data_IF_488363809479
#
_entry.id   IF_488363809479
#
_cell.length_a   1.000
_cell.length_b   1.000
_cell.length_c   1.000
_cell.angle_alpha   90.00
_cell.angle_beta   90.00
_cell.angle_gamma   90.00
#
_symmetry.space_group_name_H-M   'P 1'
#
loop_
_entity.id
_entity.type
_entity.pdbx_description
1 polymer ?
#
# COMPACT_ATOMS: atom_id res chain seq x y z
N UNK A 1 12.20 -4.61 -14.82
CA UNK A 1 13.06 -3.43 -13.31
C UNK A 1 12.91 -4.43 -12.03
N UNK A 2 14.05 -4.99 -11.55
CA UNK A 2 14.36 -5.77 -10.08
C UNK A 2 14.40 -5.20 -9.52
N UNK A 3 14.01 -4.75 -7.97
CA UNK A 3 13.85 -4.11 -6.83
C UNK A 3 15.21 -4.65 -6.37
N UNK A 4 16.49 -3.38 -6.17
CA UNK A 4 17.43 -3.51 -5.90
C UNK A 4 17.84 -4.29 -4.45
N UNK A 5 18.48 -5.27 -4.31
CA UNK A 5 18.91 -5.87 -2.99
C UNK A 5 18.51 -5.07 -1.80
N UNK A 6 19.10 -4.03 -1.45
CA UNK A 6 18.59 -2.96 -0.41
C UNK A 6 17.28 -2.81 0.17
N UNK A 7 16.03 -3.09 -0.70
CA UNK A 7 14.74 -2.74 -0.74
C UNK A 7 14.06 -3.95 -0.13
N UNK A 8 15.04 -5.36 -0.38
CA UNK A 8 14.35 -6.25 0.53
C UNK A 8 15.10 -6.63 1.84
N UNK A 9 16.14 -5.96 2.05
CA UNK A 9 17.01 -5.81 3.64
C UNK A 9 15.73 -5.00 4.34
N UNK A 10 15.44 -4.01 3.95
CA UNK A 10 14.52 -2.67 4.59
C UNK A 10 13.17 -2.91 4.41
N UNK A 11 12.40 -3.03 5.21
CA UNK A 11 10.92 -3.21 4.78
C UNK A 11 10.19 -1.59 5.16
N UNK A 12 10.71 -1.20 6.23
CA UNK A 12 10.59 0.31 6.34
C UNK A 12 10.58 1.25 5.03
N UNK A 13 11.84 0.74 4.32
CA UNK A 13 12.25 1.92 2.96
C UNK A 13 11.30 2.17 1.86
N UNK A 14 11.02 0.33 1.77
CA UNK A 14 10.15 -0.26 0.66
C UNK A 14 8.53 0.38 0.88
N UNK A 15 8.18 -0.04 2.27
CA UNK A 15 6.93 1.06 3.25
C UNK A 15 7.14 2.55 2.69
N UNK A 16 8.25 3.38 2.77
CA UNK A 16 8.07 4.95 2.79
C UNK A 16 8.07 4.92 1.21
N UNK A 17 8.81 4.85 0.86
CA UNK A 17 9.38 5.00 -0.66
C UNK A 17 8.67 4.95 -1.88
N UNK A 18 7.90 3.32 -1.19
CA UNK A 18 7.30 2.57 -2.79
C UNK A 18 5.71 2.49 -2.70
N UNK A 19 5.10 1.65 -1.45
CA UNK A 19 3.76 1.46 -0.67
C UNK A 19 3.11 2.82 -0.56
N UNK A 20 3.61 3.80 0.31
CA UNK A 20 2.83 4.80 0.58
C UNK A 20 2.40 5.87 -0.31
N UNK A 21 3.90 5.85 -1.42
CA UNK A 21 2.92 6.81 -2.78
C UNK A 21 2.12 6.21 -3.38
N UNK A 22 2.23 4.98 -3.43
CA UNK A 22 1.67 4.17 -4.71
C UNK A 22 0.09 4.16 -4.33
N UNK A 23 0.02 3.95 -2.83
CA UNK A 23 -1.37 3.78 -2.49
C UNK A 23 -1.89 5.32 -2.64
N UNK A 24 -0.91 6.21 -1.95
CA UNK A 24 -1.83 7.74 -2.52
C UNK A 24 -2.15 7.82 -3.51
N UNK A 25 -1.55 7.61 -4.30
CA UNK A 25 -1.60 7.88 -6.55
C UNK A 25 -2.92 7.50 -6.45
N UNK A 26 -2.98 5.83 -6.35
CA UNK A 26 -3.95 5.18 -6.13
C UNK A 26 -5.52 5.50 -5.63
N UNK A 27 -5.48 6.28 -5.02
CA UNK A 27 -6.38 6.07 -3.86
C UNK A 27 -7.04 7.66 -4.84
N UNK A 28 -6.12 8.98 -4.67
CA UNK A 28 -6.27 9.94 -5.43
C UNK A 28 -6.75 10.20 -6.95
N UNK A 29 -6.40 8.95 -7.71
CA UNK A 29 -7.13 8.70 -9.43
C UNK A 29 -8.18 7.96 -9.25
N UNK A 30 -8.28 7.03 -8.46
CA UNK A 30 -8.87 5.81 -9.09
C UNK A 30 -10.18 5.55 -8.00
N UNK A 31 -10.46 6.59 -7.01
CA UNK A 31 -11.43 6.57 -6.27
C UNK A 31 -11.50 4.91 -5.59
N UNK A 32 -10.99 4.37 -4.99
CA UNK A 32 -10.52 3.38 -4.67
C UNK A 32 -10.38 3.46 -3.29
N UNK A 33 -10.80 2.86 -2.38
CA UNK A 33 -10.54 3.22 -0.66
C UNK A 33 -9.25 1.93 -1.06
N UNK A 34 -8.00 2.23 -0.84
CA UNK A 34 -6.84 0.50 -0.75
C UNK A 34 -6.34 1.37 1.06
N UNK A 35 -6.42 0.06 1.99
CA UNK A 35 -6.16 -0.16 3.22
C UNK A 35 -5.44 -1.48 2.81
N UNK A 36 -3.94 -1.34 3.85
CA UNK A 36 -2.66 -2.14 3.73
C UNK A 36 -2.60 -2.31 5.18
N UNK A 37 -2.38 -3.73 5.30
CA UNK A 37 -1.83 -3.94 6.80
C UNK A 37 -0.49 -4.90 6.66
N UNK A 38 0.66 -4.66 7.63
CA UNK A 38 1.85 -5.61 7.79
C UNK A 38 0.86 -6.76 8.46
N UNK A 39 0.97 -8.08 7.77
CA UNK A 39 0.61 -9.06 8.63
C UNK A 39 2.68 -9.52 9.22
N UNK A 40 2.85 -10.11 10.61
CA UNK A 40 3.74 -9.78 11.79
C UNK A 40 3.08 -11.69 12.01
N UNK A 41 4.50 -12.20 11.58
CA UNK A 41 4.30 -13.35 12.50
C UNK A 41 6.19 -13.11 13.89
N UNK A 42 5.48 -12.88 14.55
CA UNK A 42 6.51 -12.41 16.10
C UNK A 42 7.24 -11.46 15.92
N UNK A 43 8.64 -11.50 15.84
CA UNK A 43 9.39 -9.64 15.47
C UNK A 43 9.25 -9.56 13.97
N UNK A 44 8.89 -10.14 13.05
CA UNK A 44 9.18 -10.00 11.82
C UNK A 44 7.54 -10.18 10.88
N UNK A 45 8.18 -8.84 9.83
CA UNK A 45 6.70 -8.93 9.22
C UNK A 45 6.82 -9.94 7.98
N UNK A 46 6.01 -10.89 7.76
CA UNK A 46 5.94 -12.00 6.99
C UNK A 46 4.72 -12.01 5.10
N UNK A 47 4.10 -10.40 5.72
CA UNK A 47 3.63 -10.64 4.59
C UNK A 47 2.71 -8.84 4.92
N UNK A 48 2.25 -8.70 3.37
CA UNK A 48 1.50 -7.62 3.47
C UNK A 48 0.05 -8.20 2.80
N UNK A 49 -1.16 -7.62 3.74
CA UNK A 49 -2.74 -7.71 3.58
C UNK A 49 -2.93 -6.45 2.89
N UNK A 50 -3.45 -6.22 1.87
CA UNK A 50 -4.28 -5.36 0.64
C UNK A 50 -5.73 -5.58 0.56
N UNK A 51 -6.45 -4.68 1.36
CA UNK A 51 -7.73 -4.00 1.07
C UNK A 51 -8.44 -3.41 0.51
N UNK A 52 -8.95 -3.98 -1.04
CA UNK A 52 -9.74 -3.32 -2.02
C UNK A 52 -10.90 -3.05 -1.77
N UNK A 53 -11.58 -1.70 -1.67
CA UNK A 53 -12.66 -1.32 -1.60
C UNK A 53 -13.09 -0.33 -2.37
N UNK A 54 -14.41 -0.30 -3.23
CA UNK A 54 -14.52 1.04 -3.72
C UNK A 54 -14.96 1.45 -2.90
N UNK A 55 -14.64 2.89 -3.40
CA UNK A 55 -15.22 3.94 -2.58
C UNK A 55 -16.41 4.67 -2.74
N UNK A 56 -17.75 4.09 -1.42
CA UNK A 56 -18.80 4.23 -1.43
C UNK A 56 -18.93 5.57 -1.58
N UNK A 57 -18.66 6.22 -1.70
CA UNK A 57 -18.62 8.10 -2.16
C UNK A 57 -18.31 8.26 -3.74
N UNK A 58 -19.02 7.69 -4.29
CA UNK A 58 -18.94 7.73 -5.83
C UNK A 58 -19.07 9.09 -5.67
N UNK A 59 -18.35 10.07 -6.70
CA UNK A 59 -18.86 11.73 -6.91
C UNK A 59 -20.22 12.22 -6.89
N UNK A 60 -20.75 12.80 -5.87
CA UNK A 60 -21.98 13.11 -6.22
C UNK A 60 -21.96 14.36 -7.02
N UNK A 61 -22.33 14.71 -8.05
CA UNK A 61 -22.01 15.13 -8.80
C UNK A 61 -23.56 16.49 -8.89
N UNK A 62 -23.67 16.92 -7.90
CA UNK A 62 -25.04 17.83 -7.82
C UNK A 62 -23.95 19.26 -8.85
#
# INVERSE_FOLDING_TARGET
MDASPTYRANFKALRERVIEPAVKELREKNGLIIEWETVKSGRKVTGLRFEFAPDPQGTLLF
#
